data_IF_423853486744
#
_entry.id   IF_423853486744
#
_cell.length_a   1.000
_cell.length_b   1.000
_cell.length_c   1.000
_cell.angle_alpha   90.00
_cell.angle_beta   90.00
_cell.angle_gamma   90.00
#
_symmetry.space_group_name_H-M   'P 1'
#
loop_
_entity.id
_entity.type
_entity.pdbx_description
1 polymer ?
#
# COMPACT_ATOMS: atom_id res chain seq x y z
N UNK A 1 32.17 -9.17 26.07
CA UNK A 1 31.41 -9.12 24.41
C UNK A 1 29.78 -9.18 24.69
N UNK A 2 29.46 -8.31 24.58
CA UNK A 2 28.35 -7.54 24.45
C UNK A 2 27.35 -8.90 23.26
N UNK A 3 27.45 -9.12 22.45
CA UNK A 3 27.53 -9.51 21.01
C UNK A 3 27.38 -11.15 21.11
N UNK A 4 26.60 -12.29 20.89
CA UNK A 4 26.81 -13.53 20.36
C UNK A 4 26.60 -13.83 19.04
N UNK A 5 27.45 -14.57 18.60
CA UNK A 5 28.17 -14.90 16.90
C UNK A 5 26.78 -15.21 16.29
N UNK A 6 26.26 -15.78 16.75
CA UNK A 6 24.61 -15.79 16.02
C UNK A 6 24.05 -14.36 15.39
N UNK A 7 23.97 -13.57 16.77
CA UNK A 7 23.57 -11.93 16.39
C UNK A 7 24.10 -11.14 15.76
N UNK A 8 25.41 -11.31 15.30
CA UNK A 8 26.52 -10.95 14.65
C UNK A 8 26.16 -11.46 13.04
N UNK A 9 26.20 -12.68 12.72
CA UNK A 9 25.29 -13.15 11.33
C UNK A 9 24.26 -12.03 11.31
N UNK A 10 23.53 -12.87 11.79
CA UNK A 10 22.19 -12.15 11.53
C UNK A 10 21.84 -10.56 10.99
N UNK A 11 22.48 -9.68 11.96
CA UNK A 11 22.84 -8.12 11.44
C UNK A 11 23.59 -8.50 10.34
N UNK A 12 24.93 -9.10 10.03
CA UNK A 12 25.09 -8.61 8.63
C UNK A 12 24.98 -9.39 7.62
N UNK A 13 23.97 -10.11 7.89
CA UNK A 13 22.95 -10.96 6.54
C UNK A 13 21.96 -10.49 6.57
N UNK A 14 20.77 -10.67 7.56
CA UNK A 14 19.78 -10.19 7.38
C UNK A 14 19.11 -8.85 7.49
N UNK A 15 19.73 -7.91 8.10
CA UNK A 15 19.65 -6.11 8.15
C UNK A 15 20.56 -5.48 6.84
N UNK A 16 21.24 -6.13 6.54
CA UNK A 16 22.12 -5.59 5.30
C UNK A 16 21.39 -5.81 3.58
N UNK A 17 20.60 -7.35 3.83
CA UNK A 17 19.59 -7.60 2.65
C UNK A 17 18.30 -6.68 2.75
N UNK A 18 17.68 -6.48 4.26
CA UNK A 18 16.66 -5.78 3.91
C UNK A 18 17.13 -4.13 3.81
N UNK A 19 18.25 -3.73 3.99
CA UNK A 19 18.36 -2.52 3.96
C UNK A 19 18.53 -2.24 2.03
N UNK A 20 19.90 -3.38 1.77
CA UNK A 20 19.44 -3.39 0.43
C UNK A 20 18.83 -3.37 -0.67
N UNK A 21 17.29 -4.19 -0.13
CA UNK A 21 15.96 -4.56 -0.35
C UNK A 21 15.44 -2.94 -0.71
N UNK A 22 15.35 -1.89 0.46
CA UNK A 22 14.81 -0.90 0.63
C UNK A 22 15.39 0.19 -0.21
N UNK A 23 16.46 0.29 -0.18
CA UNK A 23 17.49 1.16 -0.80
C UNK A 23 16.92 0.98 -2.21
N UNK A 24 17.11 -0.30 -3.10
CA UNK A 24 17.02 -0.64 -4.38
C UNK A 24 15.28 -0.62 -4.42
N UNK A 25 14.58 -0.87 -4.06
CA UNK A 25 13.08 -0.63 -4.51
C UNK A 25 13.08 0.94 -4.44
N UNK A 26 13.18 1.57 -3.14
CA UNK A 26 13.36 3.03 -2.86
C UNK A 26 13.66 3.73 -3.95
N UNK A 27 15.01 3.70 -4.73
CA UNK A 27 15.71 4.48 -5.81
C UNK A 27 14.40 3.78 -6.78
N UNK A 28 14.35 2.89 -7.47
CA UNK A 28 13.42 1.98 -8.40
C UNK A 28 12.01 3.16 -8.27
N UNK A 29 11.44 3.38 -7.65
CA UNK A 29 10.25 3.85 -7.31
C UNK A 29 10.47 5.06 -7.13
N UNK A 30 11.64 6.00 -6.89
CA UNK A 30 11.76 7.49 -6.90
C UNK A 30 11.75 7.78 -8.18
N UNK A 31 12.68 7.00 -8.52
CA UNK A 31 13.33 7.43 -9.95
C UNK A 31 12.12 7.49 -11.18
N UNK A 32 12.05 5.93 -11.58
CA UNK A 32 11.05 5.31 -12.46
C UNK A 32 9.37 5.83 -12.17
N UNK A 33 8.89 5.80 -11.11
CA UNK A 33 7.09 6.74 -11.24
C UNK A 33 7.19 8.40 -11.98
N UNK A 34 8.33 9.07 -11.29
CA UNK A 34 8.21 10.49 -12.04
C UNK A 34 8.54 10.95 -13.30
N UNK A 35 9.65 9.73 -13.99
CA UNK A 35 9.69 9.69 -15.36
C UNK A 35 8.84 9.23 -15.85
N UNK A 36 8.02 7.94 -15.39
CA UNK A 36 6.91 7.24 -16.31
C UNK A 36 5.27 8.49 -15.62
N UNK A 37 5.26 8.93 -15.06
CA UNK A 37 4.37 10.29 -14.75
C UNK A 37 4.21 11.18 -15.69
N UNK A 38 5.18 11.93 -15.97
CA UNK A 38 5.82 12.96 -16.76
C UNK A 38 5.90 12.79 -18.17
N UNK A 39 6.57 11.77 -18.54
CA UNK A 39 6.64 10.83 -19.91
C UNK A 39 5.19 10.74 -20.15
N UNK A 40 4.49 9.92 -19.50
CA UNK A 40 2.96 9.95 -19.82
C UNK A 40 1.82 10.60 -20.37
N UNK A 41 2.10 12.26 -18.98
CA UNK A 41 1.43 13.27 -19.19
C UNK A 41 1.87 13.77 -20.44
N UNK A 42 3.27 14.47 -20.97
CA UNK A 42 3.51 15.02 -22.26
C UNK A 42 2.94 13.94 -23.41
N UNK A 43 3.30 12.72 -23.80
CA UNK A 43 2.79 11.92 -24.66
C UNK A 43 1.31 11.58 -24.58
N UNK A 44 0.72 11.87 -23.60
CA UNK A 44 -1.06 12.33 -23.48
C UNK A 44 -1.70 13.06 -24.08
N UNK A 45 -0.84 15.13 -23.91
CA UNK A 45 -1.22 15.96 -24.57
C UNK A 45 -0.65 16.23 -25.87
N UNK A 46 0.13 15.50 -26.18
CA UNK A 46 0.71 15.76 -27.73
C UNK A 46 -0.41 14.57 -28.33
N UNK A 47 -1.00 13.29 -28.18
CA UNK A 47 -1.86 13.37 -28.91
C UNK A 47 -3.20 13.46 -28.69
N UNK A 48 -3.92 13.93 -27.53
CA UNK A 48 -5.37 14.97 -27.69
C UNK A 48 -5.18 16.12 -26.23
N UNK A 49 -5.06 17.08 -26.51
CA UNK A 49 -4.99 18.04 -25.63
C UNK A 49 -6.58 17.81 -24.89
N UNK A 50 -7.71 17.84 -25.93
CA UNK A 50 -9.04 17.62 -25.45
C UNK A 50 -9.75 16.75 -24.35
N UNK A 51 -8.66 15.87 -24.30
CA UNK A 51 -9.52 14.89 -23.22
C UNK A 51 -8.02 14.43 -21.81
N UNK A 52 -7.17 15.47 -21.74
CA UNK A 52 -6.42 16.05 -20.59
C UNK A 52 -7.44 16.36 -19.41
N UNK A 53 -8.48 16.55 -19.57
CA UNK A 53 -9.25 16.20 -18.39
C UNK A 53 -9.78 14.54 -18.03
N UNK A 54 -9.45 14.20 -18.75
CA UNK A 54 -9.92 12.79 -18.05
C UNK A 54 -8.50 12.15 -16.89
N UNK A 55 -7.75 13.00 -17.75
CA UNK A 55 -6.20 12.57 -16.66
C UNK A 55 -6.26 13.38 -15.42
N UNK A 56 -6.93 14.57 -15.21
CA UNK A 56 -6.68 14.96 -13.89
C UNK A 56 -8.25 14.30 -12.70
N UNK A 57 -9.53 14.28 -13.63
CA UNK A 57 -10.31 12.87 -13.17
C UNK A 57 -10.02 12.17 -12.90
N UNK A 58 -9.08 11.28 -13.21
CA UNK A 58 -8.09 9.86 -12.92
C UNK A 58 -7.18 10.30 -11.38
N UNK A 59 -6.50 10.96 -11.51
CA UNK A 59 -5.49 11.55 -10.18
C UNK A 59 -6.46 12.42 -9.36
N UNK A 60 -7.19 13.42 -9.61
CA UNK A 60 -8.33 13.76 -8.33
C UNK A 60 -8.49 12.75 -7.70
N UNK A 61 -9.25 11.29 -8.48
CA UNK A 61 -9.90 10.26 -7.92
C UNK A 61 -9.02 9.56 -7.18
N UNK A 62 -7.82 8.99 -7.86
CA UNK A 62 -7.04 8.14 -7.02
C UNK A 62 -6.64 8.92 -5.80
N UNK A 63 -5.96 10.55 -5.60
CA UNK A 63 -5.44 10.92 -4.61
C UNK A 63 -6.73 10.86 -3.51
N UNK A 64 -8.18 11.56 -4.01
CA UNK A 64 -9.10 11.12 -2.64
C UNK A 64 -9.43 9.69 -2.40
N UNK A 65 -9.60 8.43 -3.04
CA UNK A 65 -9.12 7.32 -2.58
C UNK A 65 -8.05 7.16 -1.74
N UNK A 66 -7.06 7.76 -2.22
CA UNK A 66 -5.55 7.35 -1.00
C UNK A 66 -5.89 8.04 -0.13
N UNK A 67 -6.26 9.65 0.08
CA UNK A 67 -6.24 10.54 1.36
C UNK A 67 -7.53 9.60 2.22
N UNK A 68 -8.56 9.26 1.86
CA UNK A 68 -9.63 8.52 2.58
C UNK A 68 -8.94 7.51 3.43
N UNK A 69 -8.66 6.34 2.45
CA UNK A 69 -8.09 5.32 3.17
C UNK A 69 -6.96 4.95 3.85
N UNK A 70 -6.04 6.17 3.84
CA UNK A 70 -4.73 6.23 4.53
C UNK A 70 -5.42 7.10 5.79
N UNK A 71 -5.85 7.97 6.22
CA UNK A 71 -6.74 9.02 7.33
C UNK A 71 -7.49 7.72 7.96
N UNK A 72 -8.29 6.87 7.65
CA UNK A 72 -8.82 5.82 8.20
C UNK A 72 -7.72 4.74 9.00
N UNK A 73 -7.07 4.36 7.95
CA UNK A 73 -6.42 3.25 8.06
C UNK A 73 -4.72 3.86 9.27
N UNK A 74 -4.24 4.98 9.19
CA UNK A 74 -2.93 5.64 9.87
C UNK A 74 -3.12 5.49 11.28
N UNK A 75 -4.26 6.05 12.15
CA UNK A 75 -4.80 5.96 13.44
C UNK A 75 -4.83 4.12 13.61
N UNK A 76 -5.51 3.38 12.85
CA UNK A 76 -5.74 1.95 13.50
C UNK A 76 -4.44 1.25 13.61
N UNK A 77 -3.30 1.58 12.51
CA UNK A 77 -2.00 1.86 12.54
C UNK A 77 -0.70 1.16 13.99
N UNK A 78 -1.25 2.50 14.36
CA UNK A 78 -0.83 2.91 16.10
C UNK A 78 -1.26 1.92 16.81
N UNK A 79 -2.84 1.81 16.96
CA UNK A 79 -3.62 1.22 17.59
C UNK A 79 -2.82 -0.13 17.81
N UNK A 80 -2.74 -1.12 16.66
CA UNK A 80 -2.19 -2.25 15.99
C UNK A 80 -1.38 -2.69 16.59
N UNK A 81 -0.33 -1.69 17.03
CA UNK A 81 0.90 -1.82 17.05
C UNK A 81 1.39 -1.79 18.58
N UNK A 82 0.79 -1.05 19.72
CA UNK A 82 0.38 -1.00 20.73
C UNK A 82 -0.28 -2.45 21.14
N UNK A 83 -1.26 -3.36 20.44
CA UNK A 83 -1.88 -4.86 20.50
C UNK A 83 -0.97 -5.43 20.05
N UNK A 84 -0.21 -5.23 19.43
CA UNK A 84 0.69 -6.62 19.39
C UNK A 84 1.74 -6.29 20.69
N UNK A 85 2.11 -5.40 20.87
CA UNK A 85 3.56 -5.37 21.99
C UNK A 85 2.46 -6.05 23.25
N UNK A 86 1.09 -5.57 23.72
CA UNK A 86 0.08 -6.32 24.69
C UNK A 86 0.40 -7.68 24.56
N UNK A 87 -0.23 -8.06 23.31
CA UNK A 87 -0.02 -9.73 23.11
C UNK A 87 1.16 -10.55 23.11
N UNK A 88 2.45 -9.80 22.53
CA UNK A 88 3.80 -10.52 23.15
C UNK A 88 4.18 -10.24 24.52
N UNK A 89 4.16 -8.87 25.22
CA UNK A 89 4.01 -9.13 26.47
C UNK A 89 3.16 -10.44 27.33
N UNK A 90 2.02 -10.81 26.83
CA UNK A 90 0.82 -11.70 27.47
C UNK A 90 1.71 -12.84 27.46
N UNK A 91 2.02 -12.91 25.57
CA UNK A 91 2.78 -14.54 25.54
C UNK A 91 4.12 -14.75 26.20
N UNK A 92 5.19 -13.25 26.28
CA UNK A 92 6.32 -13.72 26.91
C UNK A 92 5.85 -14.34 28.35
N UNK A 93 5.31 -13.40 29.10
CA UNK A 93 5.01 -13.75 30.79
C UNK A 93 4.61 -15.02 31.40
N UNK A 94 3.46 -15.60 30.32
CA UNK A 94 2.83 -17.23 29.79
C UNK A 94 4.16 -17.94 29.87
N UNK A 95 4.87 -18.07 28.30
CA UNK A 95 6.36 -18.77 28.65
C UNK A 95 7.24 -18.58 29.35
N UNK A 96 7.61 -17.45 30.06
CA UNK A 96 8.43 -17.50 31.24
C UNK A 96 8.10 -17.65 32.70
N UNK A 97 6.34 -17.52 32.94
CA UNK A 97 5.97 -18.52 34.42
C UNK A 97 5.09 -19.19 33.91
N UNK A 98 5.24 -20.28 32.91
CA UNK A 98 4.66 -21.94 32.84
C UNK A 98 4.67 -22.81 33.72
N UNK A 99 5.82 -22.65 34.22
CA UNK A 99 5.95 -23.33 35.61
C UNK A 99 5.17 -23.23 37.16
N UNK A 100 5.06 -21.87 37.24
CA UNK A 100 4.12 -21.41 37.93
C UNK A 100 2.65 -21.62 37.24
N UNK A 101 2.43 -21.26 36.95
CA UNK A 101 1.23 -20.89 36.54
C UNK A 101 0.25 -22.67 36.32
N UNK A 102 1.17 -23.67 36.22
CA UNK A 102 1.06 -24.64 36.84
C UNK A 102 0.76 -25.54 37.51
N UNK A 103 2.13 -24.78 38.62
CA UNK A 103 2.03 -25.29 39.66
C UNK A 103 0.47 -24.55 41.03
N UNK A 104 0.48 -23.69 40.36
CA UNK A 104 -0.72 -22.87 40.90
C UNK A 104 -2.69 -22.92 40.55
N UNK A 105 -2.43 -23.93 39.06
CA UNK A 105 -3.69 -24.42 38.69
C UNK A 105 -4.25 -22.74 37.67
N UNK A 106 -3.35 -21.72 37.19
CA UNK A 106 -4.29 -20.71 36.58
C UNK A 106 -4.00 -20.65 35.43
N UNK A 107 -3.88 -22.07 34.97
CA UNK A 107 -4.13 -21.81 33.08
C UNK A 107 -5.40 -20.99 32.99
N UNK A 108 -6.88 -21.18 33.52
CA UNK A 108 -7.66 -20.61 32.25
C UNK A 108 -7.88 -18.48 32.69
N UNK A 109 -7.15 -18.44 33.47
CA UNK A 109 -6.94 -17.11 33.95
C UNK A 109 -6.08 -16.39 32.93
N UNK A 110 -4.99 -16.99 32.53
CA UNK A 110 -3.99 -17.11 31.63
C UNK A 110 -4.41 -17.09 30.24
N UNK A 111 -4.81 -18.39 30.04
CA UNK A 111 -5.94 -18.12 28.61
C UNK A 111 -7.04 -17.18 28.33
N UNK A 112 -7.55 -16.73 28.95
CA UNK A 112 -8.83 -15.56 28.89
C UNK A 112 -7.83 -14.51 28.81
N UNK A 113 -6.57 -14.12 29.85
CA UNK A 113 -5.89 -12.90 29.47
C UNK A 113 -5.32 -12.60 28.83
N UNK A 114 -5.23 -13.76 27.63
CA UNK A 114 -4.19 -14.33 26.29
C UNK A 114 -5.15 -13.87 24.88
N UNK A 115 -6.71 -14.56 25.92
CA UNK A 115 -7.59 -14.72 24.55
C UNK A 115 -8.08 -13.02 23.90
N UNK A 116 -8.53 -12.25 25.09
CA UNK A 116 -8.70 -10.99 25.59
C UNK A 116 -7.77 -9.82 24.53
N UNK A 117 -6.53 -10.41 24.65
CA UNK A 117 -5.31 -9.23 24.48
C UNK A 117 -5.41 -9.92 22.29
N UNK A 118 -5.82 -11.19 21.97
CA UNK A 118 -5.68 -12.17 20.91
C UNK A 118 -7.14 -11.43 19.86
N UNK A 119 -7.98 -10.95 20.70
CA UNK A 119 -9.39 -10.32 20.40
C UNK A 119 -9.10 -9.04 19.75
N UNK A 120 -8.73 -8.13 20.69
CA UNK A 120 -8.44 -7.13 20.47
C UNK A 120 -7.60 -6.86 18.92
N UNK A 121 -6.49 -7.60 19.16
CA UNK A 121 -5.47 -7.58 17.73
C UNK A 121 -6.26 -7.81 16.57
N UNK A 122 -6.77 -9.34 17.19
CA UNK A 122 -7.16 -9.88 15.81
C UNK A 122 -8.33 -8.52 15.08
N UNK A 123 -9.71 -8.18 15.96
CA UNK A 123 -10.34 -7.36 15.21
C UNK A 123 -9.88 -5.82 14.84
N UNK A 124 -9.06 -5.30 14.97
CA UNK A 124 -8.07 -3.85 14.45
C UNK A 124 -7.82 -4.97 13.47
N UNK A 125 -6.70 -5.86 13.01
CA UNK A 125 -6.07 -6.53 12.72
C UNK A 125 -7.14 -6.35 11.26
N UNK A 126 -8.35 -7.37 11.52
CA UNK A 126 -9.29 -7.63 10.66
C UNK A 126 -9.79 -6.43 9.90
N UNK A 127 -10.23 -5.11 10.90
CA UNK A 127 -10.53 -4.20 10.06
C UNK A 127 -9.21 -3.53 9.22
N UNK A 128 -8.18 -3.40 9.43
CA UNK A 128 -7.07 -2.45 8.52
C UNK A 128 -6.91 -3.87 7.34
N UNK A 129 -6.74 -4.70 7.58
CA UNK A 129 -6.66 -5.59 6.39
C UNK A 129 -8.09 -5.30 5.20
N UNK A 130 -9.19 -5.07 6.01
CA UNK A 130 -10.45 -4.98 5.09
C UNK A 130 -10.10 -3.94 4.51
N UNK A 131 -9.95 -2.96 5.04
CA UNK A 131 -9.54 -1.35 4.27
C UNK A 131 -8.63 -1.37 3.50
N UNK A 132 -7.51 -2.14 3.65
CA UNK A 132 -6.26 -1.90 2.68
C UNK A 132 -6.46 -2.95 1.50
N UNK A 133 -7.41 -4.41 1.75
CA UNK A 133 -7.89 -4.78 0.35
C UNK A 133 -8.87 -4.59 -0.62
N UNK A 134 -9.57 -2.98 0.02
CA UNK A 134 -10.12 -2.29 -0.87
C UNK A 134 -9.62 -1.60 -1.58
N UNK A 135 -8.51 -1.42 -1.46
CA UNK A 135 -7.61 -0.58 -2.45
C UNK A 135 -7.59 -0.64 -3.98
N UNK A 136 -7.06 -1.50 -4.02
CA UNK A 136 -7.01 -2.59 -5.05
C UNK A 136 -8.28 -2.70 -6.16
N UNK A 137 -9.44 -3.09 -5.62
CA UNK A 137 -10.78 -2.92 -6.31
C UNK A 137 -11.39 -1.70 -6.92
N UNK A 138 -11.02 -0.46 -5.85
CA UNK A 138 -11.29 0.88 -6.37
C UNK A 138 -10.17 1.51 -6.89
N UNK A 139 -8.63 1.08 -7.32
CA UNK A 139 -7.90 1.43 -8.16
C UNK A 139 -8.17 1.03 -9.59
N UNK A 140 -8.62 -0.31 -10.06
CA UNK A 140 -9.18 -0.96 -10.70
C UNK A 140 -10.71 -0.47 -11.55
N UNK A 141 -11.38 0.25 -10.58
CA UNK A 141 -12.50 0.93 -10.69
C UNK A 141 -12.40 2.05 -11.42
N UNK A 142 -11.56 2.80 -11.20
CA UNK A 142 -10.63 4.28 -11.38
C UNK A 142 -10.25 3.86 -13.11
N UNK A 143 -9.38 2.90 -12.91
CA UNK A 143 -8.59 2.45 -14.35
C UNK A 143 -9.66 2.69 -15.38
N UNK A 144 -10.46 1.31 -14.86
CA UNK A 144 -11.87 0.81 -16.05
C UNK A 144 -12.37 1.88 -16.20
N UNK A 145 -12.92 2.83 -15.31
CA UNK A 145 -14.00 4.06 -15.39
C UNK A 145 -13.12 5.18 -16.15
N UNK A 146 -12.18 5.62 -16.11
CA UNK A 146 -11.05 6.48 -16.74
C UNK A 146 -11.63 6.09 -18.34
N UNK A 147 -10.86 4.62 -18.44
CA UNK A 147 -10.90 3.94 -19.90
C UNK A 147 -12.37 4.23 -20.70
N UNK A 148 -13.52 4.14 -19.81
CA UNK A 148 -14.30 4.65 -20.56
C UNK A 148 -14.90 5.70 -21.01
N UNK A 149 -14.53 6.21 -19.87
CA UNK A 149 -14.30 7.94 -20.46
C UNK A 149 -13.74 8.11 -21.41
N UNK A 150 -12.39 7.86 -21.59
CA UNK A 150 -11.52 8.06 -23.03
C UNK A 150 -12.62 7.48 -24.46
N UNK A 151 -13.00 5.91 -23.89
CA UNK A 151 -13.21 5.61 -25.30
C UNK A 151 -15.11 6.06 -25.70
N UNK A 152 -15.45 6.49 -24.85
CA UNK A 152 -16.89 7.12 -24.93
C UNK A 152 -16.59 9.01 -25.68
N UNK A 153 -15.34 9.62 -25.11
CA UNK A 153 -15.19 10.53 -25.77
C UNK A 153 -14.37 10.68 -26.73
N UNK A 154 -13.42 10.21 -26.57
CA UNK A 154 -12.60 9.56 -27.76
C UNK A 154 -13.35 9.22 -29.34
N UNK A 155 -14.02 8.47 -28.94
CA UNK A 155 -15.09 7.76 -30.09
C UNK A 155 -15.97 8.97 -30.74
N UNK A 156 -16.30 9.77 -30.23
CA UNK A 156 -17.18 10.84 -30.74
C UNK A 156 -16.16 11.84 -31.41
N UNK A 157 -14.75 12.26 -31.22
CA UNK A 157 -13.69 13.08 -31.73
C UNK A 157 -12.96 12.47 -33.08
N UNK A 158 -12.96 10.71 -33.06
CA UNK A 158 -12.67 10.08 -33.77
C UNK A 158 -14.10 10.20 -34.93
N UNK A 159 -14.79 10.45 -34.71
CA UNK A 159 -16.22 9.74 -35.31
C UNK A 159 -16.50 11.55 -36.45
N UNK A 160 -15.50 12.57 -35.55
CA UNK A 160 -15.67 13.95 -36.47
C UNK A 160 -14.10 14.04 -37.03
N UNK A 161 -13.23 13.39 -37.16
CA UNK A 161 -12.20 13.28 -37.47
C UNK A 161 -10.91 13.82 -36.58
N UNK A 162 -11.66 14.38 -35.83
CA UNK A 162 -10.70 14.95 -34.65
C UNK A 162 -9.17 14.26 -34.48
N UNK A 163 -9.69 12.80 -34.07
CA UNK A 163 -8.34 11.97 -33.56
C UNK A 163 -8.13 10.96 -34.39
N UNK A 164 -7.15 10.21 -34.32
CA UNK A 164 -7.56 8.68 -34.98
C UNK A 164 -7.37 8.02 -34.01
N UNK A 165 -7.90 6.54 -34.65
CA UNK A 165 -8.09 5.61 -33.76
C UNK A 165 -7.08 5.26 -33.21
N UNK A 166 -5.75 4.99 -33.71
CA UNK A 166 -4.37 4.88 -33.18
C UNK A 166 -3.99 5.89 -32.04
N UNK A 167 -3.90 7.22 -32.23
CA UNK A 167 -4.06 7.80 -31.13
C UNK A 167 -4.44 7.75 -29.96
N UNK A 168 -6.19 7.48 -29.99
CA UNK A 168 -7.13 7.02 -28.92
C UNK A 168 -6.43 5.94 -28.36
N UNK A 169 -6.24 4.77 -28.72
CA UNK A 169 -5.32 3.85 -27.96
C UNK A 169 -3.97 3.70 -27.22
N UNK A 170 -3.31 5.26 -28.14
CA UNK A 170 -1.96 5.06 -27.02
C UNK A 170 -2.38 6.39 -25.89
N UNK A 171 -3.50 7.15 -26.45
CA UNK A 171 -3.64 7.81 -24.78
C UNK A 171 -4.48 7.48 -23.95
N UNK A 172 -5.04 6.08 -24.08
CA UNK A 172 -5.45 5.35 -23.14
C UNK A 172 -4.36 4.65 -22.34
N UNK A 173 -3.42 3.64 -23.14
CA UNK A 173 -1.74 3.21 -22.69
C UNK A 173 -0.94 4.08 -21.96
N UNK A 174 -1.30 5.99 -22.09
CA UNK A 174 -0.45 6.62 -21.44
C UNK A 174 -0.90 7.04 -19.53
N UNK A 175 -2.54 7.14 -20.00
CA UNK A 175 -3.36 7.37 -18.90
C UNK A 175 -2.98 6.07 -18.07
N UNK A 176 -3.04 4.91 -18.28
CA UNK A 176 -2.65 3.68 -17.72
C UNK A 176 -1.36 3.92 -17.42
N UNK A 177 -0.16 4.44 -17.48
CA UNK A 177 1.51 4.41 -17.38
C UNK A 177 1.37 5.56 -16.54
N UNK A 178 0.34 6.80 -16.47
CA UNK A 178 0.71 7.49 -15.21
C UNK A 178 -0.38 6.88 -13.77
N UNK A 179 -1.47 6.33 -13.82
CA UNK A 179 -1.78 5.55 -13.01
C UNK A 179 -1.02 5.04 -12.53
N UNK A 180 -0.36 3.69 -13.05
CA UNK A 180 0.60 2.76 -12.85
C UNK A 180 1.56 3.79 -11.95
N UNK A 181 2.14 5.01 -12.45
CA UNK A 181 3.34 5.69 -11.89
C UNK A 181 2.70 6.20 -10.55
N UNK A 182 1.44 6.48 -10.34
CA UNK A 182 0.96 6.94 -9.40
C UNK A 182 0.96 6.28 -8.53
N UNK A 183 0.30 4.92 -8.34
CA UNK A 183 -0.08 3.30 -7.46
C UNK A 183 1.48 3.13 -6.94
N UNK A 184 2.72 3.42 -7.82
CA UNK A 184 4.30 3.06 -6.92
C UNK A 184 4.47 4.24 -6.45
N UNK A 185 3.95 5.50 -6.83
CA UNK A 185 4.36 6.30 -5.59
C UNK A 185 3.24 5.98 -4.01
N UNK A 186 2.17 5.82 -4.45
CA UNK A 186 1.49 5.54 -3.50
C UNK A 186 2.18 4.48 -2.56
N UNK A 187 2.47 3.00 -2.89
CA UNK A 187 2.68 1.92 -2.18
C UNK A 187 4.12 2.71 -1.81
N UNK A 188 4.80 3.79 -2.10
CA UNK A 188 5.95 3.88 -1.32
C UNK A 188 5.74 4.65 0.38
N UNK A 189 4.83 5.59 0.18
CA UNK A 189 4.14 5.74 1.56
C UNK A 189 3.66 5.03 2.32
N UNK A 190 3.35 3.56 2.08
CA UNK A 190 2.82 2.39 3.09
C UNK A 190 4.04 2.03 3.62
N UNK A 191 5.10 1.87 2.59
CA UNK A 191 6.15 0.68 3.13
C UNK A 191 7.45 1.50 4.07
N UNK A 192 7.62 3.16 3.75
CA UNK A 192 7.84 4.00 4.82
C UNK A 192 7.85 4.13 6.22
N UNK A 193 6.46 4.25 6.64
CA UNK A 193 6.42 3.74 8.38
C UNK A 193 6.70 2.59 8.65
N UNK A 194 7.21 0.99 8.13
CA UNK A 194 7.74 -0.06 8.55
C UNK A 194 9.10 -0.04 8.33
N UNK A 195 9.98 1.13 7.95
CA UNK A 195 11.20 0.77 7.90
C UNK A 195 11.81 1.87 9.18
N UNK A 196 11.39 2.67 10.24
CA UNK A 196 11.45 3.31 10.91
C UNK A 196 10.94 3.00 12.38
#
# INVERSE_FOLDING_TARGET
DNFSTASLITRTTNDVQQIQQLITIGIRMLCYAPILATGGLIMAIDKSVSLAWTIAVAVIALIGIMMSILSIAMPKFKVLQSLTDRLNLVSRENLSGMMVIRAFGNEPFEENRFNDANEDYTYTNRFVQRLMSLLMPAMMLVMNGVSLLIIWFGSQQVADSALQIGDMMAYIQYVMQIIMAFLMISMMFIFLPRAS
#
